data_IF_783994790103
#
_entry.id   IF_783994790103
#
_cell.length_a   1.000
_cell.length_b   1.000
_cell.length_c   1.000
_cell.angle_alpha   90.00
_cell.angle_beta   90.00
_cell.angle_gamma   90.00
#
_symmetry.space_group_name_H-M   'P 1'
#
loop_
_entity.id
_entity.type
_entity.pdbx_description
1 polymer ?
#
# COMPACT_ATOMS: atom_id res chain seq x y z
N UNK A 1 -24.64 2.28 13.72
CA UNK A 1 -23.37 2.04 12.47
C UNK A 1 -22.69 0.98 12.32
N UNK A 2 -22.82 0.29 11.47
CA UNK A 2 -22.74 -0.98 11.09
C UNK A 2 -20.89 -0.99 10.94
N UNK A 3 -20.43 -1.61 11.97
CA UNK A 3 -19.02 -2.30 12.11
C UNK A 3 -19.26 -3.31 11.15
N UNK A 4 -17.93 -3.31 9.98
CA UNK A 4 -17.58 -4.53 9.39
C UNK A 4 -16.91 -5.04 10.09
N UNK A 5 -17.60 -6.69 10.33
CA UNK A 5 -18.13 -7.45 11.47
C UNK A 5 -16.42 -8.32 10.95
N UNK A 6 -15.40 -8.11 11.62
CA UNK A 6 -14.21 -8.43 11.69
C UNK A 6 -14.64 -10.17 11.69
N UNK A 7 -13.93 -10.88 10.86
CA UNK A 7 -13.98 -11.97 10.74
C UNK A 7 -13.05 -13.00 12.07
N UNK A 8 -13.85 -13.94 12.54
CA UNK A 8 -13.06 -14.22 13.45
C UNK A 8 -11.78 -14.83 13.45
N UNK A 9 -10.80 -14.37 13.99
CA UNK A 9 -9.18 -15.02 14.19
C UNK A 9 -9.04 -16.40 13.91
N UNK A 10 -8.64 -17.08 12.85
CA UNK A 10 -8.82 -18.64 12.20
C UNK A 10 -9.90 -19.20 11.71
N UNK A 11 -10.82 -18.18 10.99
CA UNK A 11 -11.92 -18.55 10.26
C UNK A 11 -11.00 -19.09 8.54
N UNK A 12 -11.88 -20.21 8.56
CA UNK A 12 -11.36 -20.62 7.09
C UNK A 12 -11.65 -19.99 6.20
N UNK A 13 -12.76 -18.81 6.42
CA UNK A 13 -12.85 -18.13 4.85
C UNK A 13 -12.50 -16.19 5.32
N UNK A 14 -11.47 -16.42 6.45
CA UNK A 14 -10.99 -15.22 6.00
C UNK A 14 -9.58 -14.83 4.98
N UNK A 15 -8.73 -16.15 4.91
CA UNK A 15 -8.00 -15.82 3.73
C UNK A 15 -9.31 -15.66 2.23
N UNK A 16 -10.20 -16.31 1.80
CA UNK A 16 -10.90 -16.07 0.73
C UNK A 16 -11.49 -14.96 0.87
N UNK A 17 -11.90 -13.94 1.96
CA UNK A 17 -12.40 -12.79 2.20
C UNK A 17 -11.57 -11.57 1.81
N UNK A 18 -10.45 -11.85 2.18
CA UNK A 18 -8.99 -10.92 1.78
C UNK A 18 -8.84 -10.91 -0.19
N UNK A 19 -8.85 -12.06 -0.04
CA UNK A 19 -8.54 -12.30 -2.09
C UNK A 19 -9.71 -11.47 -2.41
N UNK A 20 -11.03 -11.07 -1.95
CA UNK A 20 -11.84 -10.56 -2.26
C UNK A 20 -11.90 -9.10 -2.33
N UNK A 21 -11.33 -8.60 -1.36
CA UNK A 21 -10.37 -7.70 -1.33
C UNK A 21 -9.72 -6.98 -1.87
N UNK A 22 -8.75 -7.95 -2.16
CA UNK A 22 -7.04 -7.65 -2.66
C UNK A 22 -7.73 -7.66 -4.18
N UNK A 23 -8.42 -8.27 -4.67
CA UNK A 23 -9.21 -8.72 -6.02
C UNK A 23 -9.58 -6.93 -6.80
N UNK A 24 -10.47 -6.57 -5.50
CA UNK A 24 -11.25 -5.21 -5.90
C UNK A 24 -10.14 -4.35 -5.94
N UNK A 25 -8.72 -3.83 -5.40
CA UNK A 25 -8.04 -3.19 -5.29
C UNK A 25 -6.86 -3.20 -6.10
N UNK A 26 -6.63 -4.67 -6.83
CA UNK A 26 -6.35 -5.03 -7.92
C UNK A 26 -6.19 -4.30 -9.61
N UNK A 27 -7.61 -4.68 -9.57
CA UNK A 27 -8.84 -3.92 -10.53
C UNK A 27 -8.87 -2.47 -10.64
N UNK A 28 -8.73 -1.75 -9.77
CA UNK A 28 -8.40 -0.05 -10.09
C UNK A 28 -7.70 0.26 -10.73
N UNK A 29 -8.52 1.00 -11.57
CA UNK A 29 -7.39 1.89 -12.36
C UNK A 29 -6.49 3.00 -11.92
N UNK A 30 -5.42 2.41 -11.36
CA UNK A 30 -4.26 3.51 -11.03
C UNK A 30 -3.54 4.23 -11.83
N UNK A 31 -3.21 5.64 -11.47
CA UNK A 31 -2.53 6.21 -12.76
C UNK A 31 -1.33 6.07 -12.94
N UNK A 32 -0.59 6.44 -14.07
CA UNK A 32 0.80 6.08 -14.56
C UNK A 32 1.92 6.03 -13.62
N UNK A 33 2.83 4.90 -13.16
CA UNK A 33 3.63 4.72 -12.80
C UNK A 33 3.25 4.48 -11.36
N UNK A 34 2.26 3.52 -11.48
CA UNK A 34 1.83 2.97 -9.91
C UNK A 34 1.73 1.55 -10.16
N UNK A 35 2.63 0.78 -9.73
CA UNK A 35 1.73 -0.64 -9.87
C UNK A 35 1.95 -0.81 -8.49
N UNK A 36 0.71 -1.85 -8.15
CA UNK A 36 0.31 -3.11 -7.20
C UNK A 36 0.29 -4.03 -7.07
N UNK A 37 0.79 -5.25 -5.56
CA UNK A 37 1.00 -5.85 -5.95
C UNK A 37 0.59 -6.47 -4.37
N UNK A 38 -0.32 -7.75 -3.94
CA UNK A 38 -1.20 -8.25 -3.26
C UNK A 38 -0.38 -9.44 -2.37
N UNK A 39 -0.69 -9.52 -1.58
CA UNK A 39 -0.52 -10.87 -0.70
C UNK A 39 -0.95 -10.92 0.66
N UNK A 40 -1.99 -12.26 0.37
CA UNK A 40 -2.70 -12.41 1.69
C UNK A 40 -3.25 -10.85 2.36
N UNK A 41 -3.11 -10.78 3.27
CA UNK A 41 -3.53 -9.16 3.84
C UNK A 41 -2.69 -8.34 3.48
N UNK A 42 -1.50 -8.50 3.05
CA UNK A 42 -0.47 -7.37 3.39
C UNK A 42 -0.44 -6.78 1.39
N UNK A 43 -0.17 -5.61 0.94
CA UNK A 43 -0.07 -4.77 -0.20
C UNK A 43 0.88 -4.36 -0.11
N UNK A 44 1.67 -3.74 -1.48
CA UNK A 44 3.07 -3.24 -1.66
C UNK A 44 2.09 -2.07 -2.97
N UNK A 45 2.59 -0.48 -2.29
CA UNK A 45 2.79 -0.19 -3.90
C UNK A 45 3.84 0.50 -4.33
N UNK A 46 4.25 0.26 -5.54
CA UNK A 46 5.37 0.81 -5.91
C UNK A 46 5.06 2.19 -6.52
N UNK A 47 4.79 3.37 -6.10
CA UNK A 47 5.34 4.49 -6.86
C UNK A 47 6.20 5.40 -7.39
N UNK A 48 5.91 5.88 -8.83
CA UNK A 48 6.95 6.59 -9.19
C UNK A 48 6.70 8.36 -8.80
N UNK A 49 7.16 8.45 -7.66
CA UNK A 49 6.29 9.94 -7.58
C UNK A 49 7.32 10.75 -7.11
N UNK A 50 7.47 11.96 -7.05
CA UNK A 50 8.55 12.91 -6.53
C UNK A 50 8.35 13.18 -5.00
N UNK A 51 7.33 13.13 -4.31
CA UNK A 51 7.29 13.57 -2.81
C UNK A 51 6.24 12.34 -2.31
N UNK A 52 6.55 12.29 -0.78
CA UNK A 52 6.21 11.62 0.26
C UNK A 52 4.07 11.38 0.20
N UNK A 53 4.01 13.14 0.43
CA UNK A 53 2.31 13.04 0.43
C UNK A 53 1.89 12.66 -0.75
N UNK A 54 2.42 12.57 -2.29
CA UNK A 54 1.49 11.94 -2.88
C UNK A 54 1.17 10.69 -3.20
N UNK A 55 2.30 9.78 -2.45
CA UNK A 55 2.11 8.19 -2.35
C UNK A 55 1.34 7.93 -1.66
N UNK A 56 1.21 8.88 -0.17
CA UNK A 56 0.16 9.27 1.09
C UNK A 56 -1.41 9.27 0.18
N UNK A 57 -1.34 10.07 -0.49
CA UNK A 57 -2.64 10.51 -0.99
C UNK A 57 -2.77 8.88 -1.72
N UNK A 58 -2.60 8.67 -2.66
CA UNK A 58 -2.44 7.27 -3.53
C UNK A 58 -3.33 6.42 -2.36
N UNK A 59 -2.23 6.09 -1.73
CA UNK A 59 -3.05 5.05 -0.42
C UNK A 59 -4.09 5.28 -0.16
N UNK A 60 -4.35 6.16 0.44
CA UNK A 60 -5.67 6.63 0.88
C UNK A 60 -6.82 6.59 -0.06
N UNK A 61 -6.34 7.22 -1.23
CA UNK A 61 -7.70 7.11 -2.61
C UNK A 61 -8.44 5.64 -2.66
N UNK A 62 -7.30 4.85 -2.71
CA UNK A 62 -7.55 3.57 -2.89
C UNK A 62 -8.50 2.81 -2.42
N UNK A 63 -8.14 3.05 -0.68
CA UNK A 63 -8.60 2.11 0.00
C UNK A 63 -9.70 3.13 1.46
N UNK A 64 -9.54 4.35 1.93
CA UNK A 64 -10.80 4.76 2.72
C UNK A 64 -11.72 5.30 2.11
N UNK A 65 -12.02 5.40 0.84
CA UNK A 65 -13.14 6.33 0.31
C UNK A 65 -13.93 5.42 -0.23
N UNK A 66 -13.49 3.90 -0.40
CA UNK A 66 -14.91 3.43 -0.74
C UNK A 66 -15.11 1.95 -0.13
N UNK A 67 -14.08 1.78 1.05
CA UNK A 67 -13.85 0.11 1.74
C UNK A 67 -13.96 0.63 2.95
N UNK A 68 -14.09 1.85 3.78
CA UNK A 68 -13.98 1.94 4.98
C UNK A 68 -12.50 1.38 5.86
N UNK A 69 -11.70 1.07 5.24
CA UNK A 69 -10.74 0.34 6.06
C UNK A 69 -9.24 1.65 6.11
N UNK A 70 -8.63 1.32 7.22
CA UNK A 70 -8.33 2.26 7.93
C UNK A 70 -6.29 1.82 7.54
N UNK A 71 -5.61 2.57 6.86
CA UNK A 71 -4.08 2.44 6.61
C UNK A 71 -3.96 1.88 7.96
N UNK A 72 -3.09 1.29 8.92
CA UNK A 72 -1.97 1.69 9.67
C UNK A 72 -1.03 2.36 9.60
N UNK A 73 -0.65 3.28 9.68
CA UNK A 73 0.48 4.17 9.56
C UNK A 73 1.53 3.60 10.57
N UNK A 74 1.46 3.17 11.90
CA UNK A 74 2.67 2.57 12.00
C UNK A 74 3.04 1.80 12.08
N UNK A 75 2.30 0.48 10.87
CA UNK A 75 2.64 -0.37 10.27
C UNK A 75 3.40 -0.45 9.01
N UNK A 76 3.16 0.64 8.03
CA UNK A 76 3.12 1.12 7.46
C UNK A 76 4.88 1.20 6.71
N UNK A 77 5.61 0.71 5.94
CA UNK A 77 6.93 1.10 6.09
C UNK A 77 7.07 1.57 4.28
N UNK A 78 8.17 2.09 4.17
CA UNK A 78 8.35 3.04 2.42
C UNK A 78 9.77 2.44 2.39
N UNK A 79 10.19 2.42 1.27
CA UNK A 79 11.47 2.48 0.62
C UNK A 79 11.59 3.28 -0.30
N UNK A 80 12.16 4.32 -0.44
CA UNK A 80 12.22 5.93 -1.46
C UNK A 80 13.73 4.83 -2.18
N UNK A 81 13.65 5.00 -3.12
CA UNK A 81 14.43 4.61 -4.44
C UNK A 81 15.14 5.95 -5.04
N UNK A 82 16.41 7.05 -4.64
CA UNK A 82 16.51 7.81 -5.91
C UNK A 82 17.28 7.87 -6.72
N UNK A 83 16.68 8.31 -7.89
CA UNK A 83 18.60 8.13 -8.93
C UNK A 83 18.92 9.09 -8.86
N UNK A 84 20.61 8.41 -8.34
CA UNK A 84 21.40 10.31 -8.05
C UNK A 84 21.93 10.21 -9.36
N UNK A 85 21.91 11.61 -9.97
CA UNK A 85 22.10 12.14 -11.56
C UNK A 85 24.03 12.19 -11.26
N UNK A 86 24.75 12.01 -10.12
CA UNK A 86 25.73 12.86 -9.90
C UNK A 86 26.49 11.38 -9.39
N UNK A 87 26.38 9.44 -9.24
CA UNK A 87 27.83 9.32 -8.44
C UNK A 87 27.38 7.77 -8.82
N UNK A 88 27.86 6.84 -8.48
CA UNK A 88 28.05 5.13 -8.80
C UNK A 88 26.85 4.89 -7.64
N UNK A 89 25.58 4.06 -7.97
CA UNK A 89 25.16 3.49 -7.72
C UNK A 89 24.85 2.89 -6.25
N UNK A 90 26.10 2.40 -5.65
CA UNK A 90 25.97 1.60 -4.80
C UNK A 90 25.85 2.21 -3.21
N UNK A 91 24.66 1.90 -2.93
CA UNK A 91 23.72 2.41 -1.67
C UNK A 91 23.49 3.70 -1.21
N UNK A 92 23.59 4.91 -1.55
CA UNK A 92 23.45 5.83 -1.51
C UNK A 92 21.52 6.72 -1.95
N UNK A 93 21.10 5.96 -2.52
CA UNK A 93 19.74 6.04 -3.05
C UNK A 93 18.66 5.87 -2.64
N UNK A 94 18.82 5.03 -1.28
CA UNK A 94 17.97 3.74 -0.30
C UNK A 94 18.01 4.32 0.66
N UNK A 95 16.55 4.65 1.10
CA UNK A 95 15.83 4.97 2.74
C UNK A 95 15.13 4.16 2.74
N UNK A 96 15.30 3.74 3.82
CA UNK A 96 13.97 2.88 5.09
C UNK A 96 13.93 4.21 5.90
N UNK A 97 12.37 4.67 5.93
CA UNK A 97 11.94 5.55 6.80
C UNK A 97 10.64 4.77 7.37
N UNK A 98 10.09 5.40 8.73
CA UNK A 98 8.81 4.64 9.37
C UNK A 98 8.10 6.27 9.28
N UNK A 99 6.80 5.69 9.43
CA UNK A 99 6.32 7.04 9.35
C UNK A 99 5.95 7.14 11.30
N UNK A 100 6.41 8.47 11.69
CA UNK A 100 6.00 8.91 12.65
C UNK A 100 4.94 9.97 12.86
#
# INVERSE_FOLDING_TARGET
>A
MESATRLPQGSCTGPAFWNLVADEVLRQDWTQGVHLQAFADDFVFLVNSGSKQEVKNLANKAWTDKHKLEISLDKTNYLHINKNRSGPIWYSGIKWDKTT
#
